data_IF_485565351407
#
_entry.id   IF_485565351407
#
_cell.length_a   1.000
_cell.length_b   1.000
_cell.length_c   1.000
_cell.angle_alpha   90.00
_cell.angle_beta   90.00
_cell.angle_gamma   90.00
#
_symmetry.space_group_name_H-M   'P 1'
#
loop_
_entity.id
_entity.type
_entity.pdbx_description
1 polymer ?
#
# COMPACT_ATOMS: atom_id res chain seq x y z
N UNK A 1 27.36 -7.98 -11.73
CA UNK A 1 26.15 -8.89 -11.30
C UNK A 1 24.91 -8.70 -10.04
N UNK A 2 25.59 -8.42 -9.46
CA UNK A 2 25.29 -7.58 -8.08
C UNK A 2 23.99 -6.66 -8.58
N UNK A 3 24.15 -5.83 -9.55
CA UNK A 3 22.79 -5.02 -9.97
C UNK A 3 22.25 -4.82 -10.82
N UNK A 4 22.55 -6.04 -11.72
CA UNK A 4 21.40 -6.63 -12.15
C UNK A 4 20.36 -7.42 -11.65
N UNK A 5 21.39 -8.01 -10.80
CA UNK A 5 19.44 -9.17 -9.92
C UNK A 5 18.90 -8.37 -8.92
N UNK A 6 19.66 -7.34 -8.62
CA UNK A 6 18.66 -6.25 -7.88
C UNK A 6 17.72 -5.61 -8.82
N UNK A 7 17.65 -5.13 -9.96
CA UNK A 7 17.60 -4.74 -11.12
C UNK A 7 16.24 -5.83 -11.48
N UNK A 8 16.68 -6.77 -11.71
CA UNK A 8 15.95 -7.83 -12.20
C UNK A 8 14.76 -8.19 -11.19
N UNK A 9 15.27 -8.31 -9.58
CA UNK A 9 14.29 -8.45 -8.65
C UNK A 9 13.13 -6.94 -8.75
N UNK A 10 13.29 -5.94 -9.10
CA UNK A 10 13.03 -4.97 -8.84
C UNK A 10 11.40 -5.01 -10.09
N UNK A 11 12.14 -5.25 -11.35
CA UNK A 11 11.41 -5.22 -12.52
C UNK A 11 10.49 -6.64 -11.83
N UNK A 12 10.48 -7.71 -11.98
CA UNK A 12 9.43 -8.80 -11.34
C UNK A 12 8.48 -8.33 -10.01
N UNK A 13 9.36 -7.64 -8.95
CA UNK A 13 7.81 -7.14 -8.60
C UNK A 13 7.22 -5.80 -8.81
N UNK A 14 7.35 -4.96 -9.33
CA UNK A 14 6.40 -4.28 -10.44
C UNK A 14 5.98 -4.78 -11.94
N UNK A 15 6.24 -6.35 -12.08
CA UNK A 15 5.78 -6.72 -13.27
C UNK A 15 3.86 -7.05 -12.72
N UNK A 16 4.10 -7.19 -11.35
CA UNK A 16 2.74 -8.15 -10.58
C UNK A 16 1.75 -7.03 -10.87
N UNK A 17 0.83 -7.16 -11.52
CA UNK A 17 -0.14 -5.85 -11.67
C UNK A 17 -1.45 -7.15 -11.46
N UNK A 18 -1.21 -7.56 -10.06
CA UNK A 18 -2.18 -8.47 -9.22
C UNK A 18 -3.40 -7.95 -9.25
N UNK A 19 -4.38 -8.40 -9.48
CA UNK A 19 -5.77 -7.77 -9.16
C UNK A 19 -5.67 -7.68 -7.44
N UNK A 20 -5.46 -6.74 -6.83
CA UNK A 20 -5.64 -6.52 -5.54
C UNK A 20 -7.15 -6.74 -4.98
N UNK A 21 -6.73 -8.25 -4.41
CA UNK A 21 -7.82 -9.06 -3.39
C UNK A 21 -7.42 -9.00 -2.48
N UNK A 22 -8.40 -8.49 -1.22
CA UNK A 22 -8.10 -8.25 -0.38
C UNK A 22 -7.16 -9.04 0.16
N UNK A 23 -5.95 -9.49 0.84
CA UNK A 23 -4.91 -10.45 1.07
C UNK A 23 -5.56 -10.75 2.54
N UNK A 24 -6.39 -9.72 3.57
CA UNK A 24 -6.79 -10.40 4.67
C UNK A 24 -7.11 -11.16 4.78
N UNK A 25 -7.46 -12.22 5.20
CA UNK A 25 -8.62 -13.71 5.39
C UNK A 25 -9.64 -13.30 6.08
N UNK A 26 -9.99 -12.24 7.06
CA UNK A 26 -11.18 -11.81 7.81
C UNK A 26 -11.54 -10.52 7.33
N UNK A 27 -11.07 -10.27 5.64
CA UNK A 27 -11.62 -9.19 4.97
C UNK A 27 -12.13 -9.37 3.97
N UNK A 28 -11.68 -10.86 2.96
CA UNK A 28 -12.40 -11.70 2.26
C UNK A 28 -13.98 -12.55 2.98
N UNK A 29 -13.65 -12.59 4.28
CA UNK A 29 -14.55 -13.30 4.77
C UNK A 29 -16.35 -12.77 4.52
N UNK A 30 -16.01 -11.80 5.12
CA UNK A 30 -16.68 -10.15 5.31
C UNK A 30 -17.37 -9.96 4.44
N UNK A 31 -16.64 -10.05 3.15
CA UNK A 31 -16.73 -9.63 1.83
C UNK A 31 -17.65 -10.62 1.04
N UNK A 32 -17.49 -11.64 1.12
CA UNK A 32 -18.20 -12.52 0.52
C UNK A 32 -19.99 -13.23 1.26
N UNK A 33 -19.78 -12.43 2.49
CA UNK A 33 -21.46 -12.65 2.95
C UNK A 33 -21.56 -11.32 2.53
N UNK A 34 -21.19 -10.09 2.31
CA UNK A 34 -22.11 -9.03 1.84
C UNK A 34 -22.90 -8.49 0.50
N UNK A 35 -22.37 -9.75 -0.39
CA UNK A 35 -22.63 -9.34 -1.62
C UNK A 35 -21.99 -8.12 -2.49
N UNK A 36 -22.38 -7.90 -3.91
CA UNK A 36 -21.30 -7.32 -5.40
C UNK A 36 -20.89 -6.24 -4.33
N UNK A 37 -22.09 -5.38 -3.84
CA UNK A 37 -22.21 -3.73 -4.26
C UNK A 37 -21.16 -3.58 -2.70
N UNK A 38 -21.51 -3.80 -1.73
CA UNK A 38 -20.92 -3.42 -0.61
C UNK A 38 -19.71 -4.19 -0.23
N UNK A 39 -19.16 -5.46 -1.07
CA UNK A 39 -17.90 -5.91 -1.18
C UNK A 39 -16.92 -4.83 -1.77
N UNK A 40 -17.29 -4.59 -2.84
CA UNK A 40 -16.36 -3.32 -3.06
C UNK A 40 -16.52 -1.95 -2.65
N UNK A 41 -17.40 -1.54 -1.84
CA UNK A 41 -17.40 -0.24 -0.89
C UNK A 41 -16.45 -0.89 0.15
N UNK A 42 -15.95 -1.92 1.10
CA UNK A 42 -15.37 -2.66 1.83
C UNK A 42 -14.16 -2.49 1.36
N UNK A 43 -13.25 -3.02 0.26
CA UNK A 43 -12.22 -2.84 -0.19
C UNK A 43 -11.95 -1.44 -0.21
N UNK A 44 -12.87 -0.22 -1.37
CA UNK A 44 -12.29 1.32 -0.96
C UNK A 44 -11.94 1.47 0.09
N UNK A 45 -12.82 0.90 1.42
CA UNK A 45 -12.62 1.19 3.09
C UNK A 45 -11.38 0.74 3.52
N UNK A 46 -10.82 0.10 2.98
CA UNK A 46 -9.83 -0.80 3.59
C UNK A 46 -8.26 -0.04 3.20
N UNK A 47 -8.78 0.50 1.41
CA UNK A 47 -7.55 1.47 0.82
C UNK A 47 -7.39 2.70 1.58
N UNK A 48 -8.73 3.27 1.50
CA UNK A 48 -8.58 4.71 2.31
C UNK A 48 -7.92 4.63 4.08
N UNK A 49 -8.34 3.39 4.41
CA UNK A 49 -7.72 3.28 6.04
C UNK A 49 -6.43 3.16 6.46
N UNK A 50 -5.54 2.10 4.97
CA UNK A 50 -4.68 2.26 4.95
C UNK A 50 -3.38 2.86 4.61
N UNK A 51 -3.95 3.82 3.53
CA UNK A 51 -3.56 4.98 2.77
C UNK A 51 -3.19 6.05 4.23
N UNK A 52 -4.09 6.53 4.70
CA UNK A 52 -4.41 7.23 5.68
C UNK A 52 -2.89 7.46 6.92
N UNK A 53 -2.50 6.52 7.77
CA UNK A 53 -1.44 6.34 8.45
C UNK A 53 0.07 6.78 7.54
N UNK A 54 -0.15 6.08 6.36
CA UNK A 54 1.04 5.93 5.39
C UNK A 54 1.60 7.34 5.00
N UNK A 55 -0.01 8.27 4.62
CA UNK A 55 0.46 9.61 4.32
C UNK A 55 0.62 10.77 5.30
N UNK A 56 -0.14 10.40 6.58
CA UNK A 56 -0.01 11.28 7.95
C UNK A 56 2.22 10.77 8.15
N UNK A 57 2.45 10.07 8.32
CA UNK A 57 3.92 9.63 8.34
C UNK A 57 4.56 10.32 7.50
N UNK A 58 4.29 10.01 6.43
CA UNK A 58 4.85 10.21 4.70
C UNK A 58 5.48 11.76 5.24
N UNK A 59 4.13 12.44 5.52
CA UNK A 59 4.06 14.16 5.78
C UNK A 59 5.01 14.72 6.75
N UNK A 60 4.69 14.02 7.64
CA UNK A 60 5.48 14.23 9.08
C UNK A 60 6.91 13.94 8.74
N UNK A 61 7.30 13.30 8.08
CA UNK A 61 8.71 12.48 7.84
C UNK A 61 9.50 13.57 6.77
N UNK A 62 8.46 14.16 5.56
CA UNK A 62 9.41 14.91 4.84
C UNK A 62 9.28 16.06 5.58
N UNK A 63 8.70 16.82 6.34
CA UNK A 63 8.29 17.80 7.04
C UNK A 63 9.63 17.37 7.88
N UNK A 64 9.91 17.09 8.63
CA UNK A 64 10.90 16.76 9.85
C UNK A 64 12.43 17.08 9.15
N UNK A 65 12.28 16.04 7.67
CA UNK A 65 13.89 16.15 6.99
C UNK A 65 13.80 17.76 6.30
N UNK A 66 12.99 18.46 5.83
CA UNK A 66 13.24 19.92 5.36
C UNK A 66 13.30 20.76 6.83
N UNK A 67 12.99 19.97 7.87
CA UNK A 67 13.39 21.18 9.10
C UNK A 67 14.78 20.82 9.54
N UNK A 68 15.35 19.70 9.44
CA UNK A 68 16.47 19.19 10.01
C UNK A 68 17.83 18.92 8.68
N UNK A 69 17.28 18.95 7.73
CA UNK A 69 18.13 18.96 7.06
C UNK A 69 18.57 20.53 6.05
N UNK A 70 17.95 21.49 7.35
CA UNK A 70 18.90 22.97 6.91
C UNK A 70 19.85 22.78 8.36
N UNK A 71 20.02 21.86 9.63
CA UNK A 71 20.69 21.32 10.27
C UNK A 71 21.42 20.68 10.61
N UNK A 72 22.30 19.91 9.21
CA UNK A 72 23.60 19.34 9.43
C UNK A 72 23.61 19.69 7.93
#
# INVERSE_FOLDING_TARGET
MRKLIAILILLLFTAGSIRVQAQCSICTRTAQQMGERPAKALNKGIIYLAFTPLAILGFLGFRWWKSQGADR
#
